data_IF_405169458184
#
_entry.id   IF_405169458184
#
_cell.length_a   1.000
_cell.length_b   1.000
_cell.length_c   1.000
_cell.angle_alpha   90.00
_cell.angle_beta   90.00
_cell.angle_gamma   90.00
#
_symmetry.space_group_name_H-M   'P 1'
#
loop_
_entity.id
_entity.type
_entity.pdbx_description
1 polymer ?
#
# COMPACT_ATOMS: atom_id res chain seq x y z
N UNK A 1 -12.73 -23.02 6.03
CA UNK A 1 -12.28 -21.23 5.86
C UNK A 1 -13.12 -20.88 6.01
N UNK A 2 -12.95 -19.90 7.44
CA UNK A 2 -14.33 -18.36 7.41
C UNK A 2 -14.10 -17.26 6.43
N UNK A 3 -14.93 -16.50 5.95
CA UNK A 3 -15.08 -15.43 5.23
C UNK A 3 -13.25 -14.40 5.65
N UNK A 4 -13.41 -14.68 7.09
CA UNK A 4 -12.26 -13.58 7.70
C UNK A 4 -10.72 -14.41 7.81
N UNK A 5 -10.68 -15.63 7.46
CA UNK A 5 -9.63 -16.65 7.29
C UNK A 5 -9.01 -15.80 5.77
N UNK A 6 -10.42 -16.13 4.77
CA UNK A 6 -9.62 -15.87 3.67
C UNK A 6 -9.43 -14.47 2.92
N UNK A 7 -10.27 -13.64 3.92
CA UNK A 7 -9.66 -11.96 4.30
C UNK A 7 -8.30 -11.80 4.44
N UNK A 8 -8.22 -12.21 6.10
CA UNK A 8 -6.61 -12.19 6.06
C UNK A 8 -5.04 -13.07 5.29
N UNK A 9 -5.38 -13.79 4.69
CA UNK A 9 -4.63 -14.72 3.27
C UNK A 9 -5.11 -13.61 2.29
N UNK A 10 -5.74 -13.04 1.91
CA UNK A 10 -5.38 -12.35 0.24
C UNK A 10 -4.83 -11.12 0.93
N UNK A 11 -5.46 -10.52 2.33
CA UNK A 11 -4.31 -9.19 3.04
C UNK A 11 -2.95 -9.76 2.83
N UNK A 12 -2.12 -10.71 3.46
CA UNK A 12 -1.13 -11.41 3.35
C UNK A 12 -0.14 -11.48 1.72
N UNK A 13 -1.15 -12.38 0.76
CA UNK A 13 -0.79 -12.75 -0.54
C UNK A 13 -0.63 -11.18 -0.82
N UNK A 14 -1.33 -9.66 -1.42
CA UNK A 14 -1.52 -8.75 -1.75
C UNK A 14 0.32 -8.02 -1.16
N UNK A 15 0.46 -8.30 0.02
CA UNK A 15 1.91 -7.58 0.44
C UNK A 15 2.90 -8.08 0.06
N UNK A 16 2.88 -9.55 0.15
CA UNK A 16 3.88 -10.51 -0.86
C UNK A 16 4.16 -10.16 -2.14
N UNK A 17 2.73 -9.75 -3.16
CA UNK A 17 2.79 -9.48 -4.41
C UNK A 17 3.69 -8.31 -4.38
N UNK A 18 3.36 -7.32 -3.68
CA UNK A 18 4.12 -6.08 -3.48
C UNK A 18 5.60 -6.20 -3.47
N UNK A 19 5.96 -7.14 -2.48
CA UNK A 19 7.57 -7.35 -2.39
C UNK A 19 7.95 -8.00 -3.49
N UNK A 20 7.45 -8.90 -4.07
CA UNK A 20 8.16 -9.50 -5.12
C UNK A 20 7.75 -9.07 -6.66
N UNK A 21 6.83 -7.98 -6.92
CA UNK A 21 6.68 -6.99 -8.28
C UNK A 21 7.28 -5.71 -7.80
N UNK A 22 7.70 -6.13 -6.59
CA UNK A 22 8.73 -4.28 -6.81
C UNK A 22 8.09 -3.35 -7.42
N UNK A 23 6.50 -2.94 -7.71
CA UNK A 23 5.90 -1.48 -8.28
C UNK A 23 6.69 -0.68 -8.28
N UNK A 24 7.08 0.04 -9.07
CA UNK A 24 8.17 1.06 -9.20
C UNK A 24 6.81 2.67 -9.78
N UNK A 25 5.93 2.58 -9.88
CA UNK A 25 4.81 3.71 -10.11
C UNK A 25 3.75 3.66 -9.41
N UNK A 26 2.91 4.24 -9.10
CA UNK A 26 1.69 4.23 -8.84
C UNK A 26 0.57 3.32 -9.69
N UNK A 27 0.19 3.67 -10.60
CA UNK A 27 -0.37 2.79 -11.42
C UNK A 27 -0.13 1.52 -11.18
N UNK A 28 1.28 0.94 -11.25
CA UNK A 28 2.03 -0.78 -11.03
C UNK A 28 0.99 -1.02 -9.71
N UNK A 29 1.15 -0.14 -9.05
CA UNK A 29 0.68 -0.49 -7.30
C UNK A 29 -0.67 -0.90 -7.01
N UNK A 30 -1.27 0.43 -7.73
CA UNK A 30 -3.00 0.62 -7.63
C UNK A 30 -3.16 -0.65 -8.54
N UNK A 31 -2.97 -1.26 -9.83
CA UNK A 31 -2.93 -2.24 -10.34
C UNK A 31 -3.28 -3.96 -9.63
N UNK A 32 -2.25 -3.38 -8.38
CA UNK A 32 -2.17 -4.73 -6.95
C UNK A 32 -2.77 -4.66 -6.07
N UNK A 33 -3.33 -3.27 -5.57
CA UNK A 33 -4.50 -3.41 -4.39
C UNK A 33 -5.94 -3.21 -4.85
N UNK A 34 -6.00 -2.82 -6.59
CA UNK A 34 -7.33 -3.11 -7.16
C UNK A 34 -7.61 -4.37 -7.22
N UNK A 35 -7.05 -5.69 -6.70
CA UNK A 35 -6.94 -7.02 -6.51
C UNK A 35 -7.80 -7.66 -5.36
N UNK A 36 -7.66 -6.64 -4.14
CA UNK A 36 -7.55 -7.14 -2.74
C UNK A 36 -9.20 -6.70 -2.36
N UNK A 37 -9.01 -4.61 -2.44
CA UNK A 37 -10.32 -4.00 -2.38
C UNK A 37 -10.81 -3.05 -3.18
N UNK A 38 -11.21 -2.59 -3.43
CA UNK A 38 -12.11 -1.41 -4.47
C UNK A 38 -11.46 -0.07 -3.70
N UNK A 39 -11.12 1.06 -4.45
CA UNK A 39 -10.76 2.43 -3.68
C UNK A 39 -12.48 2.56 -2.73
N UNK A 40 -12.21 3.47 -1.77
CA UNK A 40 -12.60 4.34 -0.90
C UNK A 40 -12.86 5.77 -1.68
N UNK A 41 -12.17 6.79 -0.97
CA UNK A 41 -12.17 8.69 -1.17
C UNK A 41 -10.98 8.27 -1.83
N UNK A 42 -9.93 7.50 -1.98
CA UNK A 42 -8.83 7.56 -2.84
C UNK A 42 -8.28 6.77 -4.17
N UNK A 43 -7.37 6.99 -4.81
CA UNK A 43 -7.15 6.43 -6.17
C UNK A 43 -7.17 4.84 -6.06
N UNK A 44 -6.59 4.70 -4.99
CA UNK A 44 -6.51 2.69 -4.10
C UNK A 44 -7.10 3.32 -3.05
N UNK A 45 -6.77 1.94 -2.10
CA UNK A 45 -7.47 1.63 -1.22
C UNK A 45 -6.64 0.12 -0.55
N UNK A 46 -6.14 0.32 0.86
CA UNK A 46 -5.33 -0.61 1.31
C UNK A 46 -5.70 -0.41 2.85
N UNK A 47 -6.04 -1.25 3.63
CA UNK A 47 -6.28 -1.10 5.13
C UNK A 47 -5.05 -1.06 6.22
N UNK A 48 -5.12 -0.61 7.34
CA UNK A 48 -3.78 -0.79 8.36
C UNK A 48 -4.30 -1.48 9.11
N UNK A 49 -3.40 -1.71 10.55
CA UNK A 49 -4.08 -2.25 11.90
C UNK A 49 -3.80 -3.63 11.48
N UNK A 50 -2.65 -4.66 10.92
CA UNK A 50 -1.69 -5.72 10.59
C UNK A 50 -0.68 -5.43 11.70
N UNK A 51 -0.05 -6.56 11.80
CA UNK A 51 1.31 -6.80 12.08
C UNK A 51 1.96 -5.65 11.11
N UNK A 52 1.80 -6.59 9.77
CA UNK A 52 2.24 -6.78 8.43
C UNK A 52 1.85 -5.78 7.43
N UNK A 53 2.09 -4.14 7.29
CA UNK A 53 1.68 -3.11 6.65
C UNK A 53 1.81 -2.71 5.28
N UNK A 54 0.96 -2.11 4.44
CA UNK A 54 1.44 -1.64 3.65
C UNK A 54 2.65 -0.80 3.46
N UNK A 55 3.21 -0.04 4.63
CA UNK A 55 4.39 0.70 4.55
C UNK A 55 5.28 -0.07 4.53
N UNK A 56 5.09 -1.27 5.30
CA UNK A 56 6.69 -2.13 5.42
C UNK A 56 6.92 -2.94 4.24
N UNK A 57 5.74 -3.43 3.26
CA UNK A 57 5.84 -3.99 1.79
C UNK A 57 6.36 -3.07 0.64
N UNK A 58 5.84 -1.80 1.03
CA UNK A 58 6.60 -0.33 0.31
C UNK A 58 8.25 -0.37 0.41
N UNK A 59 8.36 0.12 1.93
CA UNK A 59 10.27 -0.19 2.15
C UNK A 59 10.60 -1.01 1.41
N UNK A 60 10.31 -2.43 1.85
CA UNK A 60 10.72 -3.43 1.05
C UNK A 60 10.93 -3.75 -0.37
N UNK A 61 10.23 -2.92 -0.80
CA UNK A 61 9.83 -3.01 -2.30
C UNK A 61 10.83 -1.60 -2.84
N UNK A 62 11.40 -0.87 -2.40
CA UNK A 62 12.37 0.22 -2.33
C UNK A 62 11.73 1.83 -2.56
N UNK A 63 10.30 1.81 -2.20
CA UNK A 63 10.10 2.86 -1.87
C UNK A 63 10.84 3.07 -0.27
N UNK A 64 10.94 4.70 -0.11
CA UNK A 64 10.96 5.14 1.29
C UNK A 64 9.92 5.66 2.24
N UNK A 65 9.59 5.52 3.20
CA UNK A 65 8.07 5.29 3.70
C UNK A 65 8.75 6.59 4.89
N UNK A 66 7.93 8.08 4.70
CA UNK A 66 8.15 9.06 5.65
C UNK A 66 6.83 8.76 6.62
N UNK A 67 6.55 8.59 7.74
CA UNK A 67 5.31 9.04 8.39
C UNK A 67 5.19 10.20 8.81
N UNK A 68 3.65 10.66 9.16
CA UNK A 68 3.61 11.88 9.83
C UNK A 68 3.28 12.12 11.26
N UNK A 69 1.94 12.38 11.40
CA UNK A 69 1.47 12.81 12.92
C UNK A 69 1.19 11.17 13.63
N UNK A 70 1.11 10.38 12.92
CA UNK A 70 0.88 8.77 13.25
C UNK A 70 0.97 7.87 12.05
N UNK A 71 1.00 6.47 12.39
CA UNK A 71 0.86 5.38 11.03
C UNK A 71 0.11 5.30 10.30
N UNK A 72 -1.12 5.63 10.54
CA UNK A 72 -2.02 5.54 9.64
C UNK A 72 -2.03 7.23 8.44
N UNK A 73 -1.41 7.64 8.61
CA UNK A 73 -0.93 8.94 7.70
C UNK A 73 0.70 9.19 7.46
N UNK A 74 1.02 8.72 6.35
CA UNK A 74 2.39 8.58 5.56
C UNK A 74 2.39 9.00 4.08
N UNK A 75 3.87 9.59 4.00
CA UNK A 75 4.23 9.68 2.19
C UNK A 75 5.13 8.66 1.87
N UNK A 76 4.92 8.22 0.67
CA UNK A 76 5.91 7.14 -0.10
C UNK A 76 6.25 8.07 -1.36
N UNK A 77 7.82 7.79 -1.23
CA UNK A 77 8.55 7.87 -2.54
C UNK A 77 9.30 6.93 -2.79
N UNK A 78 9.27 5.82 -4.44
CA UNK A 78 9.94 5.57 -4.81
C UNK A 78 11.50 6.11 -4.92
N UNK A 79 12.36 4.91 -5.00
CA UNK A 79 13.77 5.47 -4.30
C UNK A 79 14.39 5.88 -6.02
N UNK A 80 13.94 5.16 -7.42
CA UNK A 80 14.69 5.08 -8.35
C UNK A 80 14.27 5.82 -9.10
N UNK A 81 12.51 5.89 -9.22
CA UNK A 81 11.87 6.86 -9.94
C UNK A 81 11.47 8.01 -9.70
N UNK A 82 11.60 8.19 -8.39
CA UNK A 82 10.84 9.25 -7.68
C UNK A 82 9.25 9.64 -7.90
N UNK A 83 8.43 8.44 -7.92
CA UNK A 83 7.18 8.18 -8.32
C UNK A 83 6.81 8.80 -6.62
N UNK A 84 5.59 8.96 -6.41
CA UNK A 84 5.18 9.72 -4.98
C UNK A 84 4.01 9.67 -4.75
N UNK A 85 3.24 8.73 -3.62
CA UNK A 85 1.98 8.65 -3.25
C UNK A 85 1.94 9.04 -1.84
N UNK A 86 0.44 9.48 -1.07
CA UNK A 86 0.40 10.25 -0.29
C UNK A 86 -0.48 8.80 0.79
N UNK A 87 -0.56 8.40 1.72
CA UNK A 87 -1.86 7.42 2.40
C UNK A 87 -2.34 7.96 3.68
N UNK A 88 -3.68 8.31 3.86
CA UNK A 88 -4.33 8.54 5.05
C UNK A 88 -5.37 7.38 5.05
N UNK A 89 -5.55 6.73 6.61
CA UNK A 89 -6.31 5.88 6.93
C UNK A 89 -6.72 4.89 5.81
N UNK A 90 -6.32 4.46 5.50
CA UNK A 90 -6.36 3.85 3.96
C UNK A 90 -6.24 3.92 2.80
N UNK A 91 -6.83 5.39 2.45
CA UNK A 91 -6.66 5.63 1.24
C UNK A 91 -5.58 6.37 0.34
N UNK A 92 -5.12 5.96 -0.76
CA UNK A 92 -3.94 6.14 -1.33
C UNK A 92 -4.78 7.25 -2.51
N UNK A 93 -3.15 8.09 -2.47
CA UNK A 93 -3.53 9.01 -3.79
C UNK A 93 -2.27 9.38 -4.17
N UNK A 94 -2.40 9.35 -5.52
CA UNK A 94 -0.88 9.54 -6.59
C UNK A 94 -0.62 10.95 -6.30
N UNK A 95 1.19 11.12 -5.62
CA UNK A 95 1.44 12.50 -5.50
C UNK A 95 1.36 12.81 -4.00
N UNK A 96 2.39 13.28 -3.20
CA UNK A 96 2.30 14.01 -2.56
C UNK A 96 1.05 15.12 -2.13
N UNK A 97 0.11 14.98 -1.25
CA UNK A 97 -1.31 15.97 -0.81
C UNK A 97 -1.26 16.66 0.78
#
# INVERSE_FOLDING_TARGET
MSNLDAYWQAYAATLARIRAEKPDTFAALKAILDTFEPPSSGDAFFPDGADDTLADALDNSGWRVEFREASYVYFAKHSKTGARLSYFEGDLFEGIR
#
